data_IF_497585742529
#
_entry.id   IF_497585742529
#
_cell.length_a   1.000
_cell.length_b   1.000
_cell.length_c   1.000
_cell.angle_alpha   90.00
_cell.angle_beta   90.00
_cell.angle_gamma   90.00
#
_symmetry.space_group_name_H-M   'P 1'
#
loop_
_entity.id
_entity.type
_entity.pdbx_description
1 polymer ?
#
# COMPACT_ATOMS: atom_id res chain seq x y z
N UNK A 1 14.58 2.64 13.12
CA UNK A 1 14.67 2.62 11.12
C UNK A 1 13.58 3.35 10.64
N UNK A 2 14.99 3.66 9.38
CA UNK A 2 14.82 5.09 8.77
C UNK A 2 13.44 4.56 7.92
N UNK A 3 12.18 5.29 7.56
CA UNK A 3 11.05 5.62 6.70
C UNK A 3 12.00 6.53 5.90
N UNK A 4 12.40 6.39 4.52
CA UNK A 4 12.39 7.45 3.70
C UNK A 4 11.28 8.38 3.39
N UNK A 5 11.13 9.23 3.58
CA UNK A 5 10.51 10.41 3.09
C UNK A 5 10.42 10.24 1.88
N UNK A 6 9.65 9.70 0.98
CA UNK A 6 9.74 9.62 -0.48
C UNK A 6 9.08 11.06 -0.44
N UNK A 7 10.61 11.92 0.00
CA UNK A 7 10.03 13.38 -1.19
C UNK A 7 10.44 13.07 -2.24
N UNK A 8 9.00 12.78 -3.29
CA UNK A 8 9.14 13.17 -4.83
C UNK A 8 9.46 14.30 -5.21
N UNK A 9 10.85 14.81 -5.12
CA UNK A 9 10.93 16.55 -5.59
C UNK A 9 10.21 16.35 -6.50
N UNK A 10 9.54 17.78 -7.12
CA UNK A 10 8.60 17.77 -8.60
C UNK A 10 10.06 18.35 -9.28
N UNK A 11 9.43 17.47 -10.39
CA UNK A 11 10.01 17.61 -11.57
C UNK A 11 9.89 19.25 -12.25
N UNK A 12 11.09 19.92 -11.50
CA UNK A 12 11.26 21.60 -11.93
C UNK A 12 11.44 21.53 -14.02
N UNK A 13 10.57 21.48 -14.52
CA UNK A 13 11.09 21.35 -16.33
C UNK A 13 9.49 22.52 -16.59
N UNK A 14 9.88 23.82 -17.09
CA UNK A 14 9.50 24.39 -17.79
C UNK A 14 9.40 23.62 -19.36
N UNK A 15 7.60 24.02 -19.77
CA UNK A 15 7.68 23.64 -21.11
C UNK A 15 5.92 23.79 -20.74
N UNK A 16 5.64 25.47 -20.94
CA UNK A 16 4.51 25.91 -21.27
C UNK A 16 3.51 25.35 -22.76
N UNK A 17 2.26 24.87 -22.41
CA UNK A 17 1.67 24.66 -23.70
C UNK A 17 0.98 23.18 -23.46
N UNK A 18 1.22 22.06 -23.70
CA UNK A 18 0.41 21.22 -23.40
C UNK A 18 -0.01 20.12 -21.78
N UNK A 19 0.54 20.82 -20.86
CA UNK A 19 0.23 20.34 -19.06
C UNK A 19 -0.65 19.76 -19.12
N UNK A 20 -2.55 20.48 -19.64
CA UNK A 20 -2.86 19.88 -18.28
C UNK A 20 -3.50 18.33 -18.65
N UNK A 21 -3.28 17.67 -18.89
CA UNK A 21 -3.69 16.36 -19.57
C UNK A 21 -2.91 15.22 -19.22
N UNK A 22 -1.31 16.11 -19.29
CA UNK A 22 -0.38 15.19 -18.77
C UNK A 22 -0.29 14.50 -17.15
N UNK A 23 -0.51 16.28 -16.52
CA UNK A 23 -0.73 15.91 -14.87
C UNK A 23 -1.63 15.61 -14.32
N UNK A 24 -3.04 15.27 -14.68
CA UNK A 24 -4.37 15.01 -14.54
C UNK A 24 -3.40 12.99 -14.73
N UNK A 25 -3.42 12.61 -15.91
CA UNK A 25 -2.83 11.41 -16.54
C UNK A 25 -1.61 10.90 -15.14
N UNK A 26 -0.78 11.54 -14.77
CA UNK A 26 0.01 11.47 -13.49
C UNK A 26 -0.33 11.38 -12.37
N UNK A 27 -0.91 12.31 -11.89
CA UNK A 27 -1.84 11.99 -10.82
C UNK A 27 -2.63 11.03 -10.47
N UNK A 28 -3.63 10.00 -11.69
CA UNK A 28 -4.12 9.06 -11.43
C UNK A 28 -3.40 7.55 -11.78
N UNK A 29 -2.04 8.12 -12.13
CA UNK A 29 -1.30 6.92 -12.46
C UNK A 29 -0.02 6.79 -10.72
N UNK A 30 -0.64 7.96 -10.22
CA UNK A 30 0.51 7.67 -8.75
C UNK A 30 -0.77 7.55 -7.87
N UNK A 31 -1.88 7.86 -8.15
CA UNK A 31 -2.92 7.14 -7.50
C UNK A 31 -2.85 5.73 -7.38
N UNK A 32 -2.91 5.01 -8.52
CA UNK A 32 -3.24 3.60 -9.15
C UNK A 32 -2.28 2.92 -8.31
N UNK A 33 -0.49 3.40 -8.61
CA UNK A 33 0.53 3.43 -7.86
C UNK A 33 0.65 3.21 -6.59
N UNK A 34 0.50 3.89 -5.77
CA UNK A 34 -0.15 4.37 -4.21
C UNK A 34 -1.10 2.95 -3.98
N UNK A 35 -1.99 2.66 -4.58
CA UNK A 35 -2.91 1.63 -4.28
C UNK A 35 -2.45 0.37 -4.41
N UNK A 36 -1.99 0.22 -5.53
CA UNK A 36 -0.76 -0.87 -5.55
C UNK A 36 0.05 -1.42 -4.68
N UNK A 37 1.05 -0.58 -4.61
CA UNK A 37 2.07 -0.68 -3.22
C UNK A 37 1.17 -1.17 -2.18
N UNK A 38 0.11 -0.26 -1.35
CA UNK A 38 -0.87 -0.64 0.01
C UNK A 38 -0.96 -1.92 -0.34
N UNK A 39 -1.89 -2.30 -1.47
CA UNK A 39 -2.35 -3.43 -1.45
C UNK A 39 -1.39 -4.71 -1.50
N UNK A 40 -0.01 -4.63 -2.05
CA UNK A 40 0.98 -5.26 -1.84
C UNK A 40 1.74 -5.62 -0.73
N UNK A 41 1.93 -4.41 0.26
CA UNK A 41 2.29 -4.24 1.57
C UNK A 41 0.89 -4.80 2.41
N UNK A 42 0.12 -4.66 2.58
CA UNK A 42 -1.27 -5.60 3.42
C UNK A 42 -1.51 -7.12 3.04
N UNK A 43 -0.97 -7.61 1.61
CA UNK A 43 -0.95 -8.73 1.27
C UNK A 43 0.48 -9.58 1.88
N UNK A 44 1.54 -9.14 1.80
CA UNK A 44 2.91 -9.51 2.53
C UNK A 44 2.67 -9.20 4.30
N UNK A 45 1.63 -8.54 4.52
CA UNK A 45 1.96 -8.32 6.01
C UNK A 45 0.57 -9.61 6.78
N UNK A 46 -0.11 -9.89 5.68
CA UNK A 46 -1.36 -11.45 6.06
C UNK A 46 -0.61 -12.17 5.56
N UNK A 47 0.43 -12.50 4.94
CA UNK A 47 1.22 -13.75 4.85
C UNK A 47 2.23 -13.78 5.69
N UNK A 48 2.73 -13.28 6.32
CA UNK A 48 3.29 -12.86 7.87
C UNK A 48 2.80 -13.17 8.64
N UNK A 49 1.57 -12.89 9.01
CA UNK A 49 0.48 -13.21 9.92
C UNK A 49 -0.04 -14.61 9.87
N UNK A 50 -0.14 -15.10 8.62
CA UNK A 50 -0.33 -16.78 8.28
C UNK A 50 0.58 -17.47 8.98
N UNK A 51 1.90 -16.84 8.59
CA UNK A 51 3.29 -18.06 9.00
C UNK A 51 3.77 -18.13 10.71
N UNK A 52 2.96 -16.83 11.34
CA UNK A 52 2.86 -17.09 13.01
C UNK A 52 2.43 -17.81 13.34
N UNK A 53 2.94 -18.57 14.65
CA UNK A 53 2.13 -19.66 15.47
C UNK A 53 0.95 -19.16 16.34
N UNK A 54 0.18 -19.57 16.39
CA UNK A 54 -1.16 -19.58 16.51
C UNK A 54 -1.33 -19.36 18.41
N UNK A 55 0.29 -19.78 19.08
CA UNK A 55 0.31 -19.29 20.11
C UNK A 55 0.76 -17.97 20.76
N UNK A 56 1.33 -16.88 19.65
CA UNK A 56 1.75 -15.55 19.60
C UNK A 56 0.15 -14.85 19.00
N UNK A 57 -0.74 -15.95 18.09
CA UNK A 57 -2.24 -15.02 17.72
C UNK A 57 -2.53 -15.49 18.97
N UNK A 58 -2.73 -16.04 19.78
CA UNK A 58 -3.56 -16.39 21.22
C UNK A 58 -2.98 -15.08 22.03
N UNK A 59 -2.00 -14.67 21.95
CA UNK A 59 -1.45 -13.86 22.93
C UNK A 59 -2.14 -12.29 22.31
N UNK A 60 -2.03 -11.86 21.85
CA UNK A 60 -2.84 -10.77 20.96
C UNK A 60 -4.45 -10.66 20.95
N UNK A 61 -4.97 -12.02 21.30
CA UNK A 61 -6.32 -12.22 21.19
C UNK A 61 -6.80 -11.87 19.71
N UNK A 62 -5.90 -12.67 18.73
CA UNK A 62 -6.60 -12.63 17.53
C UNK A 62 -6.93 -14.27 17.09
N UNK A 63 -7.83 -14.42 16.21
CA UNK A 63 -7.55 -15.55 15.13
C UNK A 63 -7.15 -15.70 14.21
N UNK A 64 -6.54 -16.98 13.42
CA UNK A 64 -6.01 -17.16 11.64
C UNK A 64 -7.83 -16.70 11.40
N UNK A 65 -9.38 -16.89 11.51
CA UNK A 65 -10.05 -16.88 11.15
C UNK A 65 -10.67 -15.19 10.93
N UNK A 66 -9.97 -14.17 11.71
CA UNK A 66 -10.29 -12.67 11.54
C UNK A 66 -9.11 -12.55 11.06
N UNK A 67 -8.17 -13.02 10.81
CA UNK A 67 -6.93 -12.54 9.52
C UNK A 67 -7.52 -12.94 8.17
N UNK A 68 -7.90 -14.26 7.91
CA UNK A 68 -8.82 -14.14 6.84
C UNK A 68 -9.92 -13.21 6.53
N UNK A 69 -11.04 -13.07 7.36
CA UNK A 69 -11.94 -12.08 7.06
C UNK A 69 -11.43 -10.98 6.62
N UNK A 70 -10.35 -10.14 7.58
CA UNK A 70 -9.40 -9.16 7.29
C UNK A 70 -8.80 -8.49 6.00
N UNK A 71 -8.16 -9.69 5.36
CA UNK A 71 -7.75 -10.46 4.52
C UNK A 71 -8.83 -9.76 3.21
N UNK A 72 -9.90 -10.65 3.16
CA UNK A 72 -11.30 -10.62 2.20
C UNK A 72 -11.41 -9.29 2.17
N UNK A 73 -11.66 -8.53 3.47
CA UNK A 73 -11.97 -7.36 3.61
C UNK A 73 -10.94 -5.76 2.98
N UNK A 74 -10.17 -6.40 2.79
CA UNK A 74 -8.91 -5.35 2.21
C UNK A 74 -8.63 -5.74 0.74
N UNK A 75 -9.00 -7.34 0.29
CA UNK A 75 -8.56 -7.34 -0.94
C UNK A 75 -9.37 -6.71 -2.37
N UNK A 76 -10.76 -5.68 -1.93
CA UNK A 76 -11.50 -5.32 -2.49
C UNK A 76 -11.70 -4.04 -3.12
#
# INVERSE_FOLDING_TARGET
MYIKHVVFSSPSYAFAGLERLSVALWQSVCGVAERVVEANRCRRDYERLEELPDFLLDDIGITRGEIKAAARRNAL
#
